data_IF_649923085083
#
_entry.id   IF_649923085083
#
_cell.length_a   1.000
_cell.length_b   1.000
_cell.length_c   1.000
_cell.angle_alpha   90.00
_cell.angle_beta   90.00
_cell.angle_gamma   90.00
#
_symmetry.space_group_name_H-M   'P 1'
#
loop_
_entity.id
_entity.type
_entity.pdbx_description
1 polymer ?
#
# COMPACT_ATOMS: atom_id res chain seq x y z
N UNK A 1 -18.37 -14.54 10.62
CA UNK A 1 -18.41 -13.74 11.21
C UNK A 1 -17.22 -12.87 11.62
N UNK A 2 -17.20 -11.46 11.13
CA UNK A 2 -15.75 -10.83 11.62
C UNK A 2 -16.62 -9.14 12.43
N UNK A 3 -15.81 -8.84 13.59
CA UNK A 3 -15.60 -7.79 13.52
C UNK A 3 -14.69 -6.85 13.45
N UNK A 4 -15.18 -5.51 13.60
CA UNK A 4 -14.30 -4.55 12.91
C UNK A 4 -14.29 -3.49 13.88
N UNK A 5 -13.68 -2.78 13.96
CA UNK A 5 -13.66 -1.61 14.71
C UNK A 5 -13.04 -0.49 14.29
N UNK A 6 -13.37 1.03 14.11
CA UNK A 6 -12.24 1.90 14.01
C UNK A 6 -12.48 3.31 15.20
N UNK A 7 -11.25 3.49 15.14
CA UNK A 7 -10.90 4.98 16.42
C UNK A 7 -10.08 5.57 15.73
N UNK A 8 -9.61 6.62 16.14
CA UNK A 8 -8.84 7.85 15.40
C UNK A 8 -8.54 8.98 16.80
N UNK A 9 -7.64 9.15 16.44
CA UNK A 9 -7.54 9.99 17.75
C UNK A 9 -8.22 11.56 17.83
N UNK A 10 -8.06 12.23 18.46
CA UNK A 10 -9.07 13.62 18.42
C UNK A 10 -8.54 14.96 17.56
N UNK A 11 -7.19 14.90 17.97
CA UNK A 11 -6.19 15.80 17.30
C UNK A 11 -4.94 15.18 16.67
N UNK A 12 -4.76 15.57 15.93
CA UNK A 12 -3.14 15.24 15.27
C UNK A 12 -1.96 15.38 16.26
N UNK A 13 -0.94 14.82 16.16
CA UNK A 13 0.24 14.69 16.43
C UNK A 13 0.82 15.74 15.96
N UNK A 14 1.88 16.76 16.88
CA UNK A 14 2.35 17.91 16.04
C UNK A 14 3.90 16.85 15.18
N UNK A 15 3.91 17.70 14.41
CA UNK A 15 5.23 17.25 13.55
C UNK A 15 4.98 16.22 12.55
N UNK A 16 3.76 15.99 12.32
CA UNK A 16 3.46 14.36 11.39
C UNK A 16 2.72 15.02 10.10
N UNK A 17 2.96 14.86 8.99
CA UNK A 17 2.94 15.27 7.46
C UNK A 17 2.03 14.56 6.47
N UNK A 18 2.23 12.74 7.65
CA UNK A 18 1.38 11.96 6.66
C UNK A 18 0.37 11.11 7.25
N UNK A 19 -0.72 10.68 6.85
CA UNK A 19 -1.80 9.44 7.35
C UNK A 19 -1.29 8.54 8.47
N UNK A 20 -1.19 8.74 9.38
CA UNK A 20 -0.91 7.64 10.05
C UNK A 20 -2.01 6.40 10.40
N UNK A 21 -2.17 5.94 10.02
CA UNK A 21 -3.53 4.48 9.49
C UNK A 21 -2.54 3.38 9.58
N UNK A 22 -3.10 2.59 10.98
CA UNK A 22 -3.16 1.21 11.28
C UNK A 22 -4.29 0.54 10.79
N UNK A 23 -3.54 -0.87 9.93
CA UNK A 23 -4.94 -1.81 9.87
C UNK A 23 -4.17 -2.88 10.37
N UNK A 24 -5.06 -3.67 11.46
CA UNK A 24 -4.78 -4.93 11.63
C UNK A 24 -5.88 -6.44 11.44
N UNK A 25 -5.52 -7.51 10.94
CA UNK A 25 -6.11 -8.61 10.99
C UNK A 25 -5.97 -9.22 11.32
N UNK A 26 -6.40 -10.23 12.14
CA UNK A 26 -6.01 -11.59 12.76
C UNK A 26 -7.49 -12.39 13.08
N UNK A 27 -7.19 -13.73 12.94
CA UNK A 27 -7.84 -14.56 12.59
C UNK A 27 -7.86 -15.46 14.07
N UNK A 28 -8.61 -15.71 14.73
CA UNK A 28 -8.98 -16.03 16.22
C UNK A 28 -8.52 -17.68 16.17
N UNK A 29 -7.41 -18.60 16.33
CA UNK A 29 -8.45 -20.14 16.75
C UNK A 29 -9.02 -20.81 17.01
N UNK A 30 -10.08 -19.99 18.20
CA UNK A 30 -11.29 -19.63 18.61
C UNK A 30 -12.22 -19.83 17.75
N UNK A 31 -12.08 -19.29 16.26
CA UNK A 31 -13.05 -18.89 15.30
C UNK A 31 -13.55 -20.08 14.68
N UNK A 32 -12.80 -21.32 14.42
CA UNK A 32 -12.46 -22.81 13.62
C UNK A 32 -12.66 -23.46 15.11
N UNK A 33 -12.90 -23.06 16.28
CA UNK A 33 -12.70 -24.12 17.18
C UNK A 33 -11.70 -24.91 17.73
N UNK A 34 -10.38 -24.17 17.23
CA UNK A 34 -9.22 -24.20 17.17
C UNK A 34 -8.19 -24.51 18.56
N UNK A 35 -7.53 -24.75 19.12
CA UNK A 35 -6.04 -24.65 19.54
C UNK A 35 -5.02 -24.42 18.85
N UNK A 36 -4.35 -22.99 18.93
CA UNK A 36 -3.32 -22.77 18.54
C UNK A 36 -2.07 -24.12 18.35
N UNK A 37 -0.83 -24.55 17.67
CA UNK A 37 -0.50 -25.53 17.58
C UNK A 37 0.75 -25.30 17.96
N UNK A 38 1.42 -23.80 18.29
CA UNK A 38 2.32 -23.69 18.46
C UNK A 38 3.23 -24.20 20.13
N UNK A 39 3.92 -24.43 20.28
CA UNK A 39 4.40 -25.10 22.06
C UNK A 39 4.18 -24.38 22.88
N UNK A 40 4.07 -22.84 22.75
CA UNK A 40 3.25 -21.80 24.05
C UNK A 40 1.86 -22.41 24.06
N UNK A 41 0.93 -22.78 23.01
CA UNK A 41 -0.78 -22.87 22.58
C UNK A 41 -0.90 -21.45 22.72
N UNK A 42 -0.40 -20.29 22.35
CA UNK A 42 -0.73 -18.90 22.01
C UNK A 42 -0.47 -18.64 20.85
N UNK A 43 -1.96 -17.73 20.30
CA UNK A 43 -1.59 -16.93 19.06
C UNK A 43 -0.38 -16.07 19.38
N UNK A 44 0.65 -16.22 18.18
CA UNK A 44 1.55 -15.51 17.81
C UNK A 44 1.27 -14.12 16.99
N UNK A 45 2.62 -14.31 16.41
CA UNK A 45 2.68 -13.07 15.47
C UNK A 45 1.77 -13.14 14.20
N UNK A 46 1.12 -11.77 13.82
CA UNK A 46 -0.09 -12.56 12.55
C UNK A 46 0.81 -13.09 11.24
N UNK A 47 0.02 -14.24 10.99
CA UNK A 47 0.78 -14.74 9.97
C UNK A 47 0.92 -13.80 8.53
N UNK A 48 1.95 -14.42 7.27
CA UNK A 48 1.92 -13.21 6.04
C UNK A 48 0.26 -13.37 5.48
N UNK A 49 -0.23 -14.47 5.22
CA UNK A 49 -1.56 -14.42 5.12
C UNK A 49 -2.54 -13.10 5.66
N UNK A 50 -2.41 -13.02 6.39
CA UNK A 50 -3.04 -12.04 7.67
C UNK A 50 -2.36 -10.64 7.62
N UNK A 51 -1.14 -10.66 7.29
CA UNK A 51 -0.41 -9.51 6.73
C UNK A 51 -1.07 -8.94 5.24
N UNK A 52 -1.01 -9.97 4.53
CA UNK A 52 -1.55 -9.41 3.21
C UNK A 52 -2.63 -8.79 2.91
N UNK A 53 -3.70 -9.76 4.04
CA UNK A 53 -4.66 -9.04 3.95
C UNK A 53 -4.62 -7.59 4.74
N UNK A 54 -3.76 -7.54 6.06
CA UNK A 54 -4.26 -6.12 6.17
C UNK A 54 -3.89 -4.81 5.39
N UNK A 55 -2.57 -5.11 4.29
CA UNK A 55 -2.50 -4.76 3.11
C UNK A 55 -3.25 -4.00 2.10
N UNK A 56 -4.34 -5.14 1.88
CA UNK A 56 -5.21 -5.22 0.55
C UNK A 56 -5.73 -3.95 1.37
N UNK A 57 -6.67 -4.22 2.37
CA UNK A 57 -7.57 -3.48 2.90
C UNK A 57 -6.85 -1.86 3.17
N UNK A 58 -5.83 -1.68 3.95
CA UNK A 58 -5.49 -0.49 4.03
C UNK A 58 -5.22 0.43 2.39
N UNK A 59 -4.48 -0.36 1.34
CA UNK A 59 -4.73 0.26 0.08
C UNK A 59 -6.04 0.18 -0.65
N UNK A 60 -7.25 -0.30 0.00
CA UNK A 60 -8.58 0.15 -0.67
C UNK A 60 -9.07 1.19 0.25
N UNK A 61 -8.66 1.20 1.56
CA UNK A 61 -9.47 2.19 2.12
C UNK A 61 -8.91 3.54 2.31
N UNK A 62 -7.65 3.61 2.92
CA UNK A 62 -6.44 4.96 2.50
C UNK A 62 -6.30 5.64 1.78
N UNK A 63 -6.90 5.89 0.33
CA UNK A 63 -7.62 6.83 -0.11
C UNK A 63 -8.45 7.55 -0.22
N UNK A 64 -9.55 6.64 0.36
CA UNK A 64 -11.08 7.60 1.08
C UNK A 64 -10.50 8.74 2.25
N UNK A 65 -9.49 8.74 2.48
CA UNK A 65 -9.55 9.93 4.00
C UNK A 65 -9.05 11.11 3.06
N UNK A 66 -9.45 12.15 3.28
CA UNK A 66 -9.29 13.20 2.72
C UNK A 66 -7.02 13.61 3.37
N UNK A 67 -6.52 14.36 1.97
CA UNK A 67 -5.01 14.49 2.12
C UNK A 67 -5.07 15.52 3.74
N UNK A 68 -5.60 16.03 3.97
CA UNK A 68 -5.27 16.88 5.16
C UNK A 68 -5.73 16.47 6.92
N UNK A 69 -6.19 14.90 6.73
CA UNK A 69 -6.37 14.32 7.97
C UNK A 69 -5.47 13.87 8.08
N UNK A 70 -4.75 13.77 8.93
CA UNK A 70 -3.49 13.17 9.55
C UNK A 70 -3.51 12.82 11.14
N UNK A 71 -4.85 12.72 11.45
CA UNK A 71 -4.87 11.97 12.76
C UNK A 71 -4.60 10.18 12.92
N UNK A 72 -4.13 9.81 13.82
CA UNK A 72 -3.96 8.83 14.26
C UNK A 72 -5.00 7.44 14.40
N UNK A 73 -4.80 6.83 13.52
CA UNK A 73 -6.27 6.06 12.91
C UNK A 73 -6.17 4.83 13.12
N UNK A 74 -6.84 3.77 14.18
CA UNK A 74 -6.91 2.36 13.84
C UNK A 74 -8.18 1.43 13.50
N UNK A 75 -8.04 0.71 12.47
CA UNK A 75 -9.25 0.03 11.94
C UNK A 75 -8.17 -1.52 12.37
N UNK A 76 -9.21 -2.24 13.28
CA UNK A 76 -8.73 -3.27 13.84
C UNK A 76 -9.85 -4.47 13.67
N UNK A 77 -9.25 -5.61 13.33
CA UNK A 77 -10.62 -6.66 12.12
C UNK A 77 -10.23 -7.72 13.07
N UNK A 78 -11.22 -8.56 13.17
CA UNK A 78 -10.99 -9.61 14.01
C UNK A 78 -11.85 -10.81 12.97
N UNK A 79 -11.61 -12.38 12.58
CA UNK A 79 -12.28 -13.49 12.72
C UNK A 79 -12.54 -14.15 13.88
N UNK A 80 -14.06 -14.09 14.08
CA UNK A 80 -14.53 -14.66 15.55
C UNK A 80 -15.61 -15.58 15.29
N UNK A 81 -15.65 -15.79 14.41
CA UNK A 81 -16.62 -17.45 13.55
C UNK A 81 -16.12 -17.73 12.16
N UNK A 82 -15.56 -18.44 11.97
CA UNK A 82 -15.06 -18.97 10.44
C UNK A 82 -16.30 -20.12 9.41
N UNK A 83 -16.46 -20.23 9.04
CA UNK A 83 -17.42 -21.23 7.88
C UNK A 83 -15.85 -21.70 6.74
N UNK A 84 -15.90 -23.14 6.72
CA UNK A 84 -14.92 -23.40 5.78
C UNK A 84 -15.39 -23.52 4.42
N UNK A 85 -16.22 -22.90 3.99
CA UNK A 85 -16.72 -22.46 2.63
C UNK A 85 -17.19 -21.17 1.90
N UNK A 86 -16.02 -19.96 3.29
CA UNK A 86 -15.98 -18.76 2.63
C UNK A 86 -15.28 -18.05 2.91
N UNK A 87 -14.14 -17.87 2.29
CA UNK A 87 -12.83 -16.70 2.56
C UNK A 87 -13.00 -15.86 3.23
N UNK A 88 -12.57 -15.85 4.43
CA UNK A 88 -12.60 -14.50 5.44
C UNK A 88 -12.41 -12.99 4.22
N UNK A 89 -11.53 -13.16 4.06
CA UNK A 89 -10.65 -12.08 3.08
C UNK A 89 -11.52 -11.38 2.29
N UNK A 90 -12.22 -12.11 1.39
CA UNK A 90 -13.53 -11.01 1.04
C UNK A 90 -14.41 -10.22 1.96
N UNK A 91 -14.49 -10.43 2.97
CA UNK A 91 -15.19 -10.12 3.50
C UNK A 91 -14.72 -8.57 4.74
N UNK A 92 -13.26 -8.56 4.73
CA UNK A 92 -12.60 -7.79 5.66
C UNK A 92 -12.71 -6.49 5.18
N UNK A 93 -12.63 -5.99 3.86
CA UNK A 93 -12.71 -4.56 3.88
C UNK A 93 -14.07 -4.15 3.62
N UNK A 94 -15.43 -4.89 3.23
CA UNK A 94 -16.54 -4.70 3.85
C UNK A 94 -17.10 -4.36 5.43
N UNK A 95 -16.08 -4.88 6.31
CA UNK A 95 -16.43 -5.00 7.83
C UNK A 95 -15.60 -3.82 7.76
N UNK A 96 -14.20 -3.64 7.76
CA UNK A 96 -13.80 -2.06 7.83
C UNK A 96 -13.98 -1.07 6.90
N UNK A 97 -15.10 -0.92 6.27
CA UNK A 97 -15.48 -0.31 5.54
C UNK A 97 -16.88 0.11 6.20
N UNK A 98 -17.81 -0.87 6.93
CA UNK A 98 -18.98 -0.57 7.30
C UNK A 98 -18.32 0.40 8.73
N UNK A 99 -17.20 -0.05 9.34
CA UNK A 99 -17.16 0.51 10.42
C UNK A 99 -16.59 1.88 10.16
N UNK A 100 -15.96 2.15 9.52
CA UNK A 100 -15.56 3.64 8.88
C UNK A 100 -16.74 4.07 8.41
N UNK A 101 -17.53 3.93 7.67
CA UNK A 101 -18.56 4.97 7.48
C UNK A 101 -19.92 4.86 8.61
N UNK A 102 -20.01 4.09 9.52
CA UNK A 102 -20.78 4.66 11.09
C UNK A 102 -20.11 5.16 12.07
N UNK A 103 -18.65 5.27 12.04
CA UNK A 103 -18.09 5.86 12.62
C UNK A 103 -18.15 7.08 12.60
N UNK A 104 -17.47 8.20 13.48
CA UNK A 104 -17.49 9.70 13.64
C UNK A 104 -15.88 10.35 12.44
N UNK A 105 -15.43 9.24 11.88
CA UNK A 105 -14.09 9.39 11.06
C UNK A 105 -14.85 9.78 10.06
N UNK A 106 -13.73 10.66 9.30
CA UNK A 106 -14.39 11.34 8.10
C UNK A 106 -13.67 10.72 6.77
N UNK A 107 -14.33 9.77 6.80
CA UNK A 107 -14.32 8.60 5.58
C UNK A 107 -15.25 8.87 4.56
N UNK A 108 -14.51 9.19 3.39
CA UNK A 108 -14.75 9.11 2.25
C UNK A 108 -15.59 7.99 1.43
N UNK A 109 -15.59 6.96 1.52
CA UNK A 109 -16.63 5.36 1.45
C UNK A 109 -18.05 6.31 1.88
N UNK A 110 -19.02 4.77 1.04
CA UNK A 110 -18.56 3.35 1.46
C UNK A 110 -17.60 2.90 0.04
N UNK A 111 -16.77 1.63 0.40
CA UNK A 111 -16.07 0.88 -0.01
C UNK A 111 -16.53 -0.54 0.19
N UNK A 112 -16.35 -1.79 -1.13
CA UNK A 112 -16.48 -2.64 -0.43
C UNK A 112 -15.39 -3.74 -1.47
N UNK A 113 -15.41 -5.17 -1.17
CA UNK A 113 -14.40 -5.93 -1.02
C UNK A 113 -14.76 -7.37 -1.41
N UNK A 114 -14.64 -7.95 -2.84
CA UNK A 114 -15.20 -8.93 -3.28
C UNK A 114 -14.14 -10.02 -3.86
N UNK A 115 -14.07 -11.52 -3.91
CA UNK A 115 -12.95 -12.09 -4.61
C UNK A 115 -13.76 -12.16 -5.96
N UNK A 116 -13.27 -12.69 -7.42
CA UNK A 116 -13.67 -13.23 -8.56
C UNK A 116 -13.00 -13.82 -8.97
N UNK A 117 -13.52 -14.68 -9.12
CA UNK A 117 -12.69 -16.48 -9.90
C UNK A 117 -12.92 -16.62 -11.30
N UNK A 118 -12.58 -17.55 -12.15
CA UNK A 118 -12.39 -17.82 -13.47
C UNK A 118 -12.45 -19.54 -13.46
N UNK A 119 -13.67 -20.10 -12.90
CA UNK A 119 -13.54 -21.25 -12.94
C UNK A 119 -14.50 -22.37 -13.98
N UNK A 120 -13.90 -22.89 -14.82
CA UNK A 120 -14.65 -23.85 -16.32
C UNK A 120 -15.13 -22.28 -17.37
N UNK A 121 -14.61 -21.13 -17.22
CA UNK A 121 -14.80 -20.42 -18.19
C UNK A 121 -16.02 -19.61 -17.42
N UNK A 122 -16.23 -19.42 -16.32
CA UNK A 122 -17.76 -18.89 -15.96
C UNK A 122 -17.12 -17.97 -14.93
N UNK A 123 -17.36 -16.95 -14.47
CA UNK A 123 -16.88 -16.10 -13.30
C UNK A 123 -17.91 -16.30 -12.22
N UNK A 124 -17.41 -16.84 -10.95
CA UNK A 124 -18.26 -16.41 -9.77
C UNK A 124 -17.38 -15.40 -8.94
N UNK A 125 -18.22 -15.02 -8.00
CA UNK A 125 -18.13 -13.89 -6.88
C UNK A 125 -18.18 -14.70 -6.23
N UNK A 126 -16.94 -14.36 -4.81
CA UNK A 126 -16.80 -14.83 -3.70
C UNK A 126 -17.07 -16.75 -3.50
N UNK A 127 -16.24 -17.15 -4.96
CA UNK A 127 -16.12 -18.79 -4.42
C UNK A 127 -16.11 -19.76 -3.45
N UNK A 128 -16.37 -20.72 -3.28
CA UNK A 128 -15.60 -21.25 -1.87
C UNK A 128 -14.26 -21.68 -2.40
N UNK A 129 -13.55 -22.07 -1.09
CA UNK A 129 -12.27 -22.20 -1.23
C UNK A 129 -11.48 -23.75 -2.01
N UNK A 130 -12.72 -24.38 -2.02
CA UNK A 130 -12.69 -25.67 -3.10
C UNK A 130 -12.69 -25.51 -4.77
N UNK A 131 -13.60 -24.53 -5.08
CA UNK A 131 -13.41 -23.70 -6.04
C UNK A 131 -12.38 -22.91 -6.70
N UNK A 132 -12.10 -21.96 -5.71
CA UNK A 132 -11.46 -22.07 -5.64
C UNK A 132 -9.63 -22.20 -6.54
N UNK A 133 -9.45 -23.23 -5.78
CA UNK A 133 -7.93 -24.19 -6.45
C UNK A 133 -8.08 -24.77 -7.91
N UNK A 134 -9.22 -24.39 -8.45
CA UNK A 134 -9.63 -24.62 -9.71
C UNK A 134 -9.64 -23.96 -10.86
N UNK A 135 -9.56 -22.41 -10.35
CA UNK A 135 -9.66 -21.34 -10.96
C UNK A 135 -8.40 -21.02 -12.00
N UNK A 136 -8.67 -20.32 -13.20
CA UNK A 136 -7.44 -19.97 -14.18
C UNK A 136 -7.73 -18.69 -13.81
N UNK A 137 -8.14 -17.67 -13.26
CA UNK A 137 -7.72 -16.27 -12.80
C UNK A 137 -8.67 -16.72 -11.55
N UNK A 138 -8.08 -15.71 -10.45
CA UNK A 138 -8.47 -15.74 -9.00
C UNK A 138 -7.93 -14.32 -8.55
N UNK A 139 -8.87 -13.40 -8.77
CA UNK A 139 -8.35 -11.63 -8.20
C UNK A 139 -9.34 -11.28 -6.88
N UNK A 140 -8.78 -10.64 -6.27
CA UNK A 140 -9.67 -9.66 -5.13
C UNK A 140 -9.54 -8.48 -5.38
N UNK A 141 -10.69 -7.73 -5.40
CA UNK A 141 -11.03 -5.82 -6.08
C UNK A 141 -11.59 -5.47 -5.03
N UNK A 142 -11.40 -4.13 -4.85
CA UNK A 142 -12.22 -3.37 -3.91
C UNK A 142 -12.33 -1.90 -4.27
N UNK A 143 -13.46 -1.53 -4.71
CA UNK A 143 -13.77 -0.63 -5.06
C UNK A 143 -14.92 0.64 -4.14
N UNK A 144 -15.10 1.77 -4.60
CA UNK A 144 -16.63 2.21 -4.37
C UNK A 144 -17.66 2.30 -5.34
N UNK A 145 -18.97 2.74 -5.55
CA UNK A 145 -20.30 2.61 -6.29
C UNK A 145 -19.45 3.21 -7.82
N UNK A 146 -18.50 3.96 -7.56
CA UNK A 146 -18.18 4.67 -8.86
C UNK A 146 -16.74 4.12 -9.46
N UNK A 147 -15.69 3.62 -8.54
CA UNK A 147 -14.21 3.80 -8.91
C UNK A 147 -13.78 2.63 -8.55
N UNK A 148 -12.83 1.78 -8.88
CA UNK A 148 -12.20 0.39 -8.90
C UNK A 148 -10.55 0.92 -7.62
N UNK A 149 -10.53 0.79 -6.52
CA UNK A 149 -9.32 1.32 -5.40
C UNK A 149 -8.43 0.01 -5.81
N UNK A 150 -8.83 -0.87 -5.70
CA UNK A 150 -7.56 -1.96 -5.36
C UNK A 150 -8.04 -3.38 -6.19
N UNK A 151 -7.15 -4.11 -7.21
CA UNK A 151 -7.20 -5.28 -7.72
C UNK A 151 -5.58 -6.07 -7.57
N UNK A 152 -5.75 -7.13 -7.26
CA UNK A 152 -4.55 -7.99 -6.17
C UNK A 152 -5.04 -9.20 -7.27
N UNK A 153 -4.13 -10.47 -7.69
CA UNK A 153 -4.38 -11.58 -7.68
C UNK A 153 -3.42 -12.52 -8.18
N UNK A 154 -3.62 -13.50 -8.93
CA UNK A 154 -3.28 -14.88 -9.55
C UNK A 154 -4.43 -15.21 -10.74
N UNK A 155 -3.16 -15.13 -12.02
CA UNK A 155 -3.78 -16.24 -12.87
C UNK A 155 -2.82 -16.99 -13.66
N UNK A 156 -3.54 -17.89 -14.64
CA UNK A 156 -2.93 -19.00 -15.06
C UNK A 156 -3.29 -18.38 -16.68
N UNK A 157 -2.44 -17.56 -17.43
CA UNK A 157 -1.76 -16.78 -18.27
C UNK A 157 -3.69 -16.80 -19.01
N UNK A 158 -4.24 -16.25 -17.89
CA UNK A 158 -5.63 -15.67 -18.52
C UNK A 158 -5.70 -14.13 -19.30
N UNK A 159 -5.95 -13.54 -20.46
CA UNK A 159 -6.27 -12.41 -21.15
C UNK A 159 -6.80 -11.66 -20.29
N UNK A 160 -6.26 -9.76 -20.98
CA UNK A 160 -7.06 -9.13 -20.72
C UNK A 160 -8.17 -8.92 -20.91
N UNK A 161 -8.91 -9.28 -21.24
CA UNK A 161 -10.11 -9.18 -21.31
C UNK A 161 -11.06 -9.71 -21.06
N UNK A 162 -10.49 -11.45 -20.54
CA UNK A 162 -10.71 -12.09 -19.06
C UNK A 162 -10.89 -11.05 -17.74
N UNK A 163 -9.40 -10.51 -17.55
CA UNK A 163 -9.49 -9.67 -16.49
C UNK A 163 -10.27 -8.22 -16.18
N UNK A 164 -10.45 -7.64 -17.05
CA UNK A 164 -12.13 -6.79 -17.06
C UNK A 164 -13.45 -7.27 -16.95
N UNK A 165 -13.43 -8.29 -17.87
CA UNK A 165 -15.05 -8.69 -17.07
C UNK A 165 -14.59 -9.11 -15.94
N UNK A 166 -13.71 -9.91 -15.47
CA UNK A 166 -13.79 -10.13 -13.68
C UNK A 166 -13.97 -9.00 -13.23
N UNK A 167 -12.86 -8.09 -13.12
CA UNK A 167 -13.16 -6.93 -12.38
C UNK A 167 -14.80 -5.84 -12.53
N UNK A 168 -15.31 -6.01 -13.91
CA UNK A 168 -16.95 -5.58 -14.01
C UNK A 168 -17.97 -6.35 -12.82
N UNK A 169 -17.61 -7.87 -13.64
CA UNK A 169 -18.66 -8.76 -12.80
C UNK A 169 -18.78 -8.05 -10.88
N UNK A 170 -17.10 -8.75 -10.70
CA UNK A 170 -16.66 -7.94 -9.25
C UNK A 170 -17.66 -6.53 -9.04
N UNK A 171 -17.57 -5.73 -9.70
CA UNK A 171 -17.62 -4.00 -9.67
C UNK A 171 -19.21 -4.14 -9.09
N UNK A 172 -20.03 -4.65 -10.06
CA UNK A 172 -21.51 -4.91 -9.81
C UNK A 172 -21.84 -5.06 -8.43
N UNK A 173 -21.22 -6.23 -8.22
CA UNK A 173 -20.77 -6.81 -6.09
C UNK A 173 -21.12 -6.13 -5.81
N UNK A 174 -20.16 -5.19 -5.60
CA UNK A 174 -19.37 -3.74 -4.72
C UNK A 174 -20.09 -3.05 -4.72
N UNK A 175 -21.02 -2.57 -5.80
CA UNK A 175 -22.01 -1.83 -5.81
C UNK A 175 -23.07 -1.72 -4.78
N UNK A 176 -23.37 -3.41 -5.37
CA UNK A 176 -24.96 -3.21 -4.34
C UNK A 176 -24.05 -3.27 -2.69
N UNK A 177 -23.39 -3.84 -1.94
CA UNK A 177 -22.41 -4.15 -0.94
C UNK A 177 -22.30 -2.55 -0.16
N UNK A 178 -22.00 -1.23 -1.43
CA UNK A 178 -21.59 -0.28 -1.25
C UNK A 178 -23.25 0.45 -0.71
N UNK A 179 -24.38 0.28 -1.53
CA UNK A 179 -25.32 0.47 -1.03
C UNK A 179 -25.93 0.58 0.05
N UNK A 180 -25.97 -0.96 0.59
CA UNK A 180 -26.35 -1.51 1.88
C UNK A 180 -25.36 -1.08 2.73
N UNK A 181 -23.85 -0.60 2.39
CA UNK A 181 -23.79 0.02 3.81
C UNK A 181 -23.83 1.58 3.98
N UNK A 182 -24.32 2.07 3.00
CA UNK A 182 -25.41 3.69 3.17
C UNK A 182 -26.03 3.90 3.86
N UNK A 183 -27.11 2.83 3.53
CA UNK A 183 -28.68 2.21 4.55
C UNK A 183 -28.20 1.91 5.98
N UNK A 184 -26.96 1.29 5.37
CA UNK A 184 -26.36 1.18 7.51
C UNK A 184 -26.38 2.55 8.08
N UNK A 185 -25.52 3.62 7.04
CA UNK A 185 -24.82 4.40 8.03
C UNK A 185 -26.09 5.64 8.52
N UNK A 186 -27.11 5.70 7.19
CA UNK A 186 -28.30 6.95 7.57
C UNK A 186 -28.64 6.10 8.86
N UNK A 187 -29.04 4.85 9.06
CA UNK A 187 -29.78 4.42 10.47
C UNK A 187 -29.16 4.37 11.72
N UNK A 188 -27.82 4.48 11.41
CA UNK A 188 -27.02 4.11 12.88
C UNK A 188 -25.79 5.11 12.59
N UNK A 189 -24.94 5.49 11.66
CA UNK A 189 -24.02 6.54 11.73
C UNK A 189 -23.83 7.91 12.55
N UNK A 190 -23.21 7.83 12.96
CA UNK A 190 -22.20 9.10 13.51
C UNK A 190 -22.24 10.59 12.80
N UNK A 191 -22.74 11.93 13.01
CA UNK A 191 -21.83 12.64 12.45
C UNK A 191 -20.42 12.81 12.38
N UNK A 192 -19.90 12.84 10.99
CA UNK A 192 -18.29 13.04 10.76
C UNK A 192 -18.00 14.40 11.48
N UNK A 193 -16.63 14.31 12.30
CA UNK A 193 -15.78 15.11 12.34
C UNK A 193 -15.10 15.90 11.55
N UNK A 194 -15.29 17.44 11.62
CA UNK A 194 -14.64 18.32 10.62
C UNK A 194 -13.24 18.04 10.56
N UNK A 195 -12.63 17.80 8.94
CA UNK A 195 -11.28 18.02 8.95
C UNK A 195 -10.55 19.17 8.71
N UNK A 196 -9.50 19.74 9.52
CA UNK A 196 -8.80 20.79 9.72
C UNK A 196 -8.50 21.47 8.12
N UNK A 197 -9.12 22.76 8.12
CA UNK A 197 -8.82 23.25 6.81
C UNK A 197 -7.48 23.39 6.62
N UNK A 198 -6.29 22.90 5.41
CA UNK A 198 -5.06 23.33 5.47
C UNK A 198 -5.29 24.91 5.13
N UNK A 199 -3.77 25.33 5.88
CA UNK A 199 -3.59 26.44 5.88
C UNK A 199 -2.98 26.34 4.58
N UNK A 200 -3.44 27.43 3.22
CA UNK A 200 -3.02 27.83 2.24
C UNK A 200 -2.37 29.35 2.22
N UNK A 201 -1.44 29.53 1.74
CA UNK A 201 -0.13 30.53 1.19
C UNK A 201 -0.11 30.82 0.26
N UNK A 202 -0.87 31.41 -0.92
CA UNK A 202 -0.81 31.48 -1.91
C UNK A 202 0.51 32.33 -3.15
N UNK A 203 0.67 33.38 -2.00
CA UNK A 203 1.69 34.60 -2.36
C UNK A 203 3.50 33.52 -1.72
N UNK A 204 3.26 32.73 -0.74
CA UNK A 204 4.51 32.37 -0.43
C UNK A 204 4.79 30.93 -1.83
N UNK A 205 3.37 30.29 -2.09
CA UNK A 205 3.57 28.67 -2.88
C UNK A 205 4.23 30.07 -4.15
N UNK A 206 3.79 30.97 -5.09
CA UNK A 206 4.27 31.86 -6.39
C UNK A 206 5.84 32.14 -6.03
N UNK A 207 6.24 33.01 -4.81
CA UNK A 207 7.58 32.88 -4.31
C UNK A 207 8.05 31.82 -4.80
N UNK A 208 8.24 30.75 -3.91
CA UNK A 208 8.95 29.56 -3.88
C UNK A 208 8.45 28.61 -5.82
N UNK A 209 7.30 29.11 -6.32
CA UNK A 209 7.69 28.68 -7.78
C UNK A 209 8.71 29.17 -8.54
N UNK A 210 8.73 30.66 -8.51
CA UNK A 210 9.89 31.64 -9.31
C UNK A 210 10.99 31.60 -8.87
N UNK A 211 11.42 31.55 -7.89
CA UNK A 211 12.55 31.12 -7.49
C UNK A 211 13.10 29.88 -7.67
N UNK A 212 12.33 28.53 -7.47
CA UNK A 212 13.09 27.36 -7.86
C UNK A 212 13.00 26.64 -8.99
N UNK A 213 11.63 26.68 -9.56
CA UNK A 213 11.49 26.18 -10.76
C UNK A 213 12.57 26.30 -11.52
N UNK A 214 13.39 27.47 -12.15
CA UNK A 214 14.02 27.64 -12.90
C UNK A 214 15.36 26.77 -13.19
N UNK A 215 15.87 26.56 -11.52
CA UNK A 215 17.23 25.78 -10.65
C UNK A 215 16.61 24.14 -10.58
N UNK A 216 15.61 23.87 -9.99
CA UNK A 216 15.07 22.76 -10.57
C UNK A 216 15.20 21.99 -11.66
N UNK A 217 14.64 22.55 -12.84
CA UNK A 217 14.69 22.13 -14.35
C UNK A 217 16.56 21.88 -14.47
N UNK A 218 17.20 23.04 -14.57
CA UNK A 218 18.78 22.95 -14.61
C UNK A 218 19.35 21.38 -13.99
N UNK A 219 18.76 21.28 -12.29
CA UNK A 219 19.22 20.28 -12.34
C UNK A 219 18.78 18.86 -12.49
N UNK A 220 17.66 18.87 -13.13
CA UNK A 220 16.64 17.86 -13.61
C UNK A 220 17.63 17.37 -15.06
N UNK A 221 18.33 18.02 -15.75
CA UNK A 221 18.39 18.16 -17.00
C UNK A 221 19.87 18.09 -17.07
N UNK A 222 20.86 18.07 -15.80
CA UNK A 222 22.17 17.92 -15.83
C UNK A 222 22.42 16.19 -15.96
N UNK A 223 21.37 15.15 -15.85
CA UNK A 223 22.05 13.56 -16.00
C UNK A 223 22.95 13.55 -14.73
N UNK A 224 22.75 13.67 -13.56
CA UNK A 224 23.56 13.88 -12.49
C UNK A 224 23.10 12.64 -11.57
N UNK A 225 24.37 11.45 -11.16
CA UNK A 225 23.67 10.78 -10.07
C UNK A 225 23.01 11.02 -9.02
N UNK A 226 22.70 10.28 -8.09
CA UNK A 226 21.03 10.54 -7.01
C UNK A 226 21.82 11.05 -6.07
N UNK A 227 22.93 10.68 -5.73
CA UNK A 227 23.83 11.49 -4.34
C UNK A 227 24.21 13.29 -4.91
N UNK A 228 24.70 13.43 -6.13
CA UNK A 228 25.08 14.69 -6.51
C UNK A 228 23.42 15.52 -6.80
N UNK A 229 22.76 14.94 -6.91
CA UNK A 229 21.58 15.76 -7.40
C UNK A 229 20.43 15.97 -6.34
N UNK A 230 20.44 15.06 -5.62
CA UNK A 230 20.17 15.40 -4.08
C UNK A 230 20.50 16.48 -2.88
N UNK A 231 21.88 16.41 -3.01
CA UNK A 231 22.52 18.06 -2.56
C UNK A 231 22.32 18.82 -3.50
N UNK A 232 22.41 19.35 -5.05
CA UNK A 232 21.73 20.37 -5.57
C UNK A 232 20.44 20.82 -4.89
N UNK A 233 19.35 19.83 -5.30
CA UNK A 233 17.95 20.17 -4.89
C UNK A 233 17.80 20.59 -3.22
N UNK A 234 18.59 20.16 -2.39
CA UNK A 234 18.72 20.53 -0.95
C UNK A 234 19.34 21.97 -1.02
N UNK A 235 20.23 22.12 -1.57
CA UNK A 235 20.91 23.58 -1.36
C UNK A 235 20.30 24.22 -2.12
N UNK A 236 19.46 24.48 -3.05
CA UNK A 236 18.28 25.43 -4.22
C UNK A 236 17.06 25.51 -2.90
N UNK A 237 17.11 24.64 -1.86
CA UNK A 237 16.15 24.64 -1.20
C UNK A 237 17.06 25.75 0.22
N UNK A 238 17.94 25.48 0.17
CA UNK A 238 18.84 26.27 1.36
C UNK A 238 18.89 27.82 0.91
N UNK A 239 19.19 28.11 -0.21
CA UNK A 239 19.03 28.81 -1.04
C UNK A 239 18.28 29.96 -0.95
N UNK A 240 16.86 29.58 -1.31
CA UNK A 240 15.80 30.22 -0.53
C UNK A 240 15.29 30.90 0.38
N UNK A 241 16.15 29.96 1.09
CA UNK A 241 15.44 30.38 2.91
C UNK A 241 16.88 31.22 3.60
N UNK A 242 17.82 31.43 2.75
CA UNK A 242 18.75 32.41 2.92
C UNK A 242 18.78 33.82 2.34
N UNK A 243 17.83 33.51 0.89
CA UNK A 243 17.36 35.06 0.52
C UNK A 243 15.61 35.59 0.50
N UNK A 244 15.31 34.58 1.41
CA UNK A 244 14.04 35.42 2.37
C UNK A 244 14.16 36.63 2.87
N UNK A 245 13.31 37.61 3.27
CA UNK A 245 13.94 38.70 3.85
C UNK A 245 13.85 38.61 5.23
N UNK A 246 14.31 39.08 5.69
CA UNK A 246 14.83 39.15 6.94
C UNK A 246 13.22 39.73 8.06
N UNK A 247 12.83 40.61 7.50
CA UNK A 247 11.24 41.11 7.84
C UNK A 247 10.53 40.00 7.75
N UNK A 248 11.11 39.29 7.15
CA UNK A 248 9.22 38.37 6.98
C UNK A 248 10.08 37.01 7.90
N UNK A 249 11.26 36.45 7.75
CA UNK A 249 11.45 35.26 8.79
C UNK A 249 10.39 35.21 9.99
N UNK A 250 10.42 36.18 10.75
CA UNK A 250 9.42 35.66 11.97
C UNK A 250 8.07 35.12 12.00
N UNK A 251 7.09 35.33 10.67
CA UNK A 251 6.41 34.99 9.92
C UNK A 251 6.09 33.75 9.02
N UNK A 252 7.45 33.34 8.92
CA UNK A 252 7.94 32.24 8.06
C UNK A 252 7.76 30.48 8.54
N UNK A 253 6.23 29.93 7.72
CA UNK A 253 6.15 28.84 7.79
C UNK A 253 6.96 27.68 7.28
N UNK A 254 7.93 27.08 8.02
CA UNK A 254 9.33 26.35 7.15
C UNK A 254 8.02 25.30 6.88
N UNK A 255 7.19 24.52 7.50
CA UNK A 255 6.35 23.67 6.99
C UNK A 255 5.86 23.10 5.61
N UNK A 256 4.94 24.75 5.91
CA UNK A 256 4.28 25.21 4.44
C UNK A 256 5.23 25.70 3.43
N UNK A 257 6.33 25.96 3.21
CA UNK A 257 7.48 26.08 2.62
C UNK A 257 8.01 24.79 2.01
N UNK A 258 7.76 23.87 3.14
CA UNK A 258 8.56 22.59 2.83
C UNK A 258 7.38 21.70 1.89
N UNK A 259 6.28 22.19 1.87
CA UNK A 259 4.99 21.55 1.44
C UNK A 259 5.06 22.25 -0.25
N UNK A 260 5.20 23.16 -0.57
CA UNK A 260 5.20 23.53 -1.65
C UNK A 260 6.28 23.74 -2.41
N UNK A 261 7.31 23.62 -1.73
CA UNK A 261 9.21 23.19 -2.35
C UNK A 261 9.02 22.02 -3.10
N UNK A 262 8.16 20.79 -2.30
CA UNK A 262 8.45 19.06 -2.40
C UNK A 262 7.40 19.04 -3.21
N UNK A 263 6.10 19.82 -3.70
CA UNK A 263 4.59 19.64 -4.67
C UNK A 263 5.76 20.47 -5.83
N UNK A 264 6.17 21.74 -6.29
CA UNK A 264 6.95 22.20 -7.08
C UNK A 264 8.49 21.31 -7.69
N UNK A 265 9.13 20.95 -6.74
CA UNK A 265 10.37 19.99 -7.81
C UNK A 265 9.71 18.77 -8.40
N UNK A 266 8.61 18.27 -7.24
CA UNK A 266 8.11 16.56 -7.98
C UNK A 266 7.22 17.51 -9.05
N UNK A 267 6.25 18.21 -9.63
CA UNK A 267 6.00 18.41 -10.75
C UNK A 267 6.63 19.12 -12.00
N UNK A 268 7.85 19.77 -11.41
CA UNK A 268 8.78 20.67 -12.58
C UNK A 268 9.31 19.37 -12.81
N UNK A 269 10.13 18.70 -11.60
CA UNK A 269 10.55 16.91 -12.43
C UNK A 269 10.09 16.28 -13.54
N UNK A 270 8.88 15.62 -13.16
CA UNK A 270 7.88 15.12 -14.11
C UNK A 270 7.50 15.94 -15.36
N UNK A 271 7.49 17.16 -15.29
CA UNK A 271 7.52 17.89 -16.56
C UNK A 271 8.77 17.99 -17.31
N UNK A 272 9.75 17.97 -17.22
CA UNK A 272 10.96 18.30 -17.39
C UNK A 272 11.44 16.35 -17.73
N UNK A 273 10.76 15.41 -17.41
CA UNK A 273 11.19 14.12 -18.01
C UNK A 273 10.07 13.74 -18.91
N UNK A 274 8.52 14.24 -18.88
CA UNK A 274 7.81 14.04 -19.47
C UNK A 274 8.47 14.56 -21.57
N UNK A 275 8.31 15.91 -21.26
CA UNK A 275 8.91 16.75 -22.34
C UNK A 275 9.78 16.69 -23.44
N UNK A 276 11.07 16.02 -22.36
CA UNK A 276 12.40 15.56 -23.26
C UNK A 276 12.52 14.00 -23.22
N UNK A 277 12.09 13.18 -22.77
CA UNK A 277 11.44 11.89 -22.84
C UNK A 277 13.14 11.06 -22.14
N UNK A 278 13.65 11.92 -21.46
CA UNK A 278 14.89 11.58 -20.77
C UNK A 278 14.73 11.88 -19.35
N UNK A 279 15.24 10.21 -18.62
CA UNK A 279 15.24 10.24 -17.29
C UNK A 279 16.75 10.97 -16.25
N UNK A 280 15.75 11.55 -15.20
CA UNK A 280 16.99 12.23 -14.53
C UNK A 280 18.71 11.41 -14.49
N UNK A 281 18.82 10.18 -14.80
CA UNK A 281 20.21 9.68 -14.88
C UNK A 281 20.94 10.13 -16.50
N UNK A 282 20.26 10.68 -16.93
CA UNK A 282 20.36 10.73 -18.78
C UNK A 282 19.85 9.69 -19.57
N UNK A 283 19.12 8.83 -18.95
CA UNK A 283 18.79 7.35 -19.90
C UNK A 283 17.99 8.12 -20.53
N UNK A 284 17.44 7.14 -21.72
CA UNK A 284 16.03 7.16 -22.25
C UNK A 284 14.97 6.70 -21.20
N UNK A 285 13.84 6.45 -21.88
CA UNK A 285 12.53 5.51 -21.01
C UNK A 285 12.68 4.30 -21.19
N UNK A 286 13.22 4.11 -22.32
CA UNK A 286 13.15 2.70 -22.41
C UNK A 286 14.95 1.89 -22.41
N UNK A 287 15.59 2.84 -21.79
CA UNK A 287 16.92 2.22 -21.52
C UNK A 287 16.62 1.07 -19.98
N UNK A 288 17.37 0.47 -19.91
CA UNK A 288 17.70 0.06 -18.35
C UNK A 288 18.69 0.39 -18.23
N UNK A 289 19.15 0.40 -16.94
CA UNK A 289 20.53 0.46 -15.80
C UNK A 289 21.47 -0.87 -16.25
N UNK A 290 22.73 -0.25 -16.12
CA UNK A 290 23.67 -1.45 -16.41
C UNK A 290 22.79 -2.39 -15.70
N UNK A 291 23.79 -3.53 -16.01
CA UNK A 291 23.40 -4.88 -15.30
C UNK A 291 24.98 -5.84 -15.12
N UNK A 292 24.82 -6.71 -14.02
CA UNK A 292 26.02 -7.03 -13.22
C UNK A 292 25.15 -8.45 -12.48
N UNK A 293 26.03 -9.82 -13.04
CA UNK A 293 25.26 -10.73 -12.67
C UNK A 293 26.40 -11.66 -13.08
N UNK A 294 26.24 -12.36 -11.08
CA UNK A 294 27.57 -12.86 -10.83
C UNK A 294 26.92 -14.54 -10.67
N UNK A 295 27.17 -15.96 -10.60
CA UNK A 295 26.85 -17.01 -9.85
C UNK A 295 27.59 -17.80 -9.37
N UNK A 296 27.26 -18.56 -8.10
CA UNK A 296 28.23 -18.33 -7.27
C UNK A 296 29.12 -18.04 -6.51
N UNK A 297 28.93 -16.51 -6.32
CA UNK A 297 29.10 -15.56 -5.16
C UNK A 297 29.96 -16.29 -4.08
N UNK A 298 28.76 -17.47 -3.56
CA UNK A 298 29.11 -17.85 -2.24
C UNK A 298 29.61 -19.29 -1.82
N UNK A 299 30.59 -19.62 -1.29
CA UNK A 299 31.29 -20.69 -1.15
C UNK A 299 30.25 -22.06 -0.69
N UNK A 300 29.83 -21.72 0.09
CA UNK A 300 28.31 -22.17 1.20
C UNK A 300 27.49 -22.75 0.69
N UNK A 301 26.45 -21.73 -0.02
CA UNK A 301 25.01 -22.33 -0.10
C UNK A 301 25.06 -23.24 -1.00
N UNK A 302 23.85 -24.02 -1.07
CA UNK A 302 23.72 -25.26 -2.14
C UNK A 302 23.56 -24.00 -3.72
N UNK A 303 23.32 -22.77 -3.90
CA UNK A 303 23.17 -22.23 -5.01
C UNK A 303 23.74 -20.52 -4.50
N UNK A 304 24.10 -19.54 -5.35
CA UNK A 304 24.40 -18.15 -5.05
C UNK A 304 24.11 -17.79 -5.95
N UNK A 305 24.00 -16.20 -5.89
CA UNK A 305 23.75 -15.21 -7.20
C UNK A 305 23.88 -13.91 -7.07
N UNK A 306 24.60 -13.02 -7.53
CA UNK A 306 24.73 -11.47 -7.06
C UNK A 306 24.12 -11.04 -8.63
N UNK A 307 23.59 -9.98 -8.29
CA UNK A 307 22.76 -9.23 -9.22
C UNK A 307 22.45 -7.85 -8.65
N UNK A 308 23.54 -7.12 -9.49
CA UNK A 308 23.57 -5.70 -9.71
C UNK A 308 23.05 -4.93 -10.95
N UNK A 309 21.96 -3.49 -10.44
CA UNK A 309 21.30 -3.23 -11.52
C UNK A 309 21.47 -1.66 -10.58
N UNK A 310 22.59 -0.67 -11.67
CA UNK A 310 23.48 0.06 -11.21
C UNK A 310 23.74 0.11 -9.92
N UNK A 311 23.60 0.94 -9.15
CA UNK A 311 23.38 1.02 -7.38
C UNK A 311 22.67 0.29 -6.99
N UNK A 312 21.89 -0.48 -7.24
CA UNK A 312 20.84 -1.86 -6.27
C UNK A 312 21.42 -3.20 -6.41
N UNK A 313 22.23 -3.69 -5.27
CA UNK A 313 22.62 -4.82 -5.94
C UNK A 313 21.93 -5.96 -4.49
N UNK A 314 21.56 -7.02 -5.00
CA UNK A 314 20.85 -8.14 -4.97
C UNK A 314 21.73 -9.56 -4.42
N UNK A 315 21.84 -9.94 -3.60
CA UNK A 315 23.10 -11.13 -2.79
C UNK A 315 21.30 -12.63 -2.22
N UNK A 316 21.44 -12.86 -3.17
CA UNK A 316 21.02 -14.16 -3.32
C UNK A 316 21.20 -15.71 -3.39
N UNK A 317 20.74 -16.31 -2.32
CA UNK A 317 21.13 -17.71 -1.81
C UNK A 317 19.88 -18.55 -2.06
N UNK A 318 20.23 -19.96 -2.19
CA UNK A 318 19.46 -21.28 -2.39
C UNK A 318 19.89 -22.17 -1.21
N UNK A 319 18.95 -22.87 -0.83
CA UNK A 319 19.29 -23.82 0.01
C UNK A 319 17.82 -24.84 -0.27
N UNK A 320 18.65 -25.74 -0.70
CA UNK A 320 17.72 -27.52 -0.96
C UNK A 320 17.33 -28.40 0.51
N UNK A 321 16.49 -28.19 0.61
CA UNK A 321 16.16 -29.13 1.81
C UNK A 321 15.27 -30.17 1.45
N UNK A 322 14.70 -31.16 2.44
CA UNK A 322 13.98 -32.61 2.51
C UNK A 322 12.25 -32.12 2.82
N UNK A 323 11.36 -33.57 2.95
CA UNK A 323 10.42 -33.22 3.32
C UNK A 323 10.06 -32.65 4.60
N UNK A 324 11.22 -32.86 5.17
CA UNK A 324 11.16 -32.65 6.62
C UNK A 324 11.76 -31.21 7.09
N UNK A 325 12.19 -30.23 6.24
CA UNK A 325 12.22 -29.44 6.42
C UNK A 325 11.34 -28.11 5.28
N UNK A 326 9.94 -28.65 4.99
CA UNK A 326 8.46 -27.90 4.93
C UNK A 326 8.34 -27.00 6.16
N UNK A 327 7.65 -26.13 5.60
CA UNK A 327 7.03 -24.78 6.70
C UNK A 327 5.63 -25.24 6.98
N UNK A 328 5.42 -25.78 8.15
CA UNK A 328 4.05 -25.88 8.44
C UNK A 328 3.71 -24.50 8.67
N UNK A 329 2.67 -24.01 7.83
CA UNK A 329 1.58 -23.26 8.07
C UNK A 329 0.28 -23.73 8.80
N UNK A 330 -0.13 -23.11 10.53
CA UNK A 330 -1.35 -23.29 11.22
C UNK A 330 -1.71 -22.02 11.40
N UNK A 331 -3.09 -22.38 10.51
CA UNK A 331 -3.74 -21.24 10.32
C UNK A 331 -5.04 -21.52 10.97
N UNK A 332 -6.02 -20.54 11.64
CA UNK A 332 -7.19 -21.14 12.28
C UNK A 332 -8.06 -21.82 11.34
N UNK A 333 -8.07 -22.35 10.34
CA UNK A 333 -8.88 -22.85 9.31
C UNK A 333 -8.35 -24.52 8.90
N UNK A 334 -6.86 -24.44 8.52
CA UNK A 334 -6.47 -25.12 7.93
C UNK A 334 -4.84 -25.27 8.43
N UNK A 335 -4.64 -26.25 8.44
CA UNK A 335 -3.06 -26.84 8.76
C UNK A 335 -2.65 -26.82 7.28
N UNK A 336 -1.58 -26.38 6.52
CA UNK A 336 -0.66 -26.75 5.58
C UNK A 336 0.38 -26.78 5.63
N UNK A 337 1.19 -26.99 4.55
CA UNK A 337 3.00 -26.74 4.40
C UNK A 337 3.38 -26.27 3.14
N UNK A 338 4.22 -25.94 3.22
CA UNK A 338 5.01 -24.93 2.41
C UNK A 338 6.15 -25.62 2.07
N UNK A 339 6.33 -25.77 0.61
CA UNK A 339 7.63 -26.18 0.26
C UNK A 339 8.96 -24.89 -0.51
N UNK A 340 7.75 -24.13 -0.25
CA UNK A 340 9.04 -22.75 -0.72
C UNK A 340 9.27 -21.92 0.03
N UNK A 341 10.20 -21.64 0.39
CA UNK A 341 10.44 -20.20 1.42
C UNK A 341 10.96 -18.97 1.05
N UNK A 342 10.80 -17.77 1.32
CA UNK A 342 11.28 -16.83 0.21
C UNK A 342 11.58 -15.87 1.75
N UNK A 343 13.26 -15.48 1.93
CA UNK A 343 13.21 -14.48 3.11
C UNK A 343 13.77 -13.41 2.04
N UNK A 344 13.22 -12.34 2.23
CA UNK A 344 13.76 -11.31 1.88
C UNK A 344 14.00 -9.98 2.97
N UNK A 345 15.60 -9.63 2.96
CA UNK A 345 16.06 -8.99 4.16
C UNK A 345 16.76 -7.65 3.29
N UNK A 346 16.31 -6.56 4.21
CA UNK A 346 16.64 -5.46 3.86
C UNK A 346 17.10 -4.45 5.29
N UNK A 347 18.50 -5.06 5.01
CA UNK A 347 19.38 -4.22 5.91
C UNK A 347 19.13 -2.68 6.07
N UNK A 348 19.15 -2.20 6.87
CA UNK A 348 19.62 -0.85 6.81
C UNK A 348 20.80 -0.04 6.55
N UNK A 349 22.13 -0.06 6.16
CA UNK A 349 22.89 -0.06 5.81
C UNK A 349 22.40 0.00 4.35
N UNK A 350 21.66 -0.62 3.48
CA UNK A 350 21.32 -0.58 2.24
C UNK A 350 20.77 0.58 1.90
N UNK A 351 20.14 1.10 2.93
CA UNK A 351 19.36 2.70 2.45
C UNK A 351 20.09 3.92 3.08
N UNK A 352 21.25 3.48 3.77
CA UNK A 352 22.74 4.63 4.61
C UNK A 352 22.10 4.88 5.21
N UNK A 353 21.09 4.53 6.74
CA UNK A 353 20.88 4.47 7.40
C UNK A 353 21.75 3.85 8.88
#
# INVERSE_FOLDING_TARGET
>A
MILATAVASEQPKEGIDFFPLTVEYQEKFAAAGRIPGSFHRREGRASDYEVLICRLVDRAIRPMFADNFVNDTQVLIYLISADENVEPDSLVGLAASAALSISSIPFEGPISEVRVAKIEGQFIVNPTPKEAENATLNIILAGTVENILMVEGESKEASEADLIEAIKTGHEVIIKQCHAQTELQQKCGKPKMAVAVPVEDAELEQKVKDFCVSKIEQVALAALGKHERKTLLKQIKQDFIANYPEEDLEIFNKELFSKYYNKIEKNTIRRVVLNNKIRLDGRKTDEIRPLYMEVDALPSPHGSALFTRGETQSLTTVTLGSKTDEQMIDKAEKLSFNKFMLHYNFPPFSTGE
#
